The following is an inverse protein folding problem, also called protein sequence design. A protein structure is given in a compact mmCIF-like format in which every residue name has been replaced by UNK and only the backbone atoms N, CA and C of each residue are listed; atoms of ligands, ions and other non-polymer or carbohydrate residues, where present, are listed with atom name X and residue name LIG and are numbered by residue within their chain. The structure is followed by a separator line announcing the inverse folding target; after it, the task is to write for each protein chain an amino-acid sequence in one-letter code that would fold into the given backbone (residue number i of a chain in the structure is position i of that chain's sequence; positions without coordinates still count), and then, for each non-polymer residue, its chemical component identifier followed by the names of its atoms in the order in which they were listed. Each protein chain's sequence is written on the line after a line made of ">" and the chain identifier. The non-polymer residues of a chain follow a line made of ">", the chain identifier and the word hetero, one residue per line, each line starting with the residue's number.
data_IF_725641642761
#
_entry.id   IF_725641642761
#
_cell.length_a   1.000
_cell.length_b   1.000
_cell.length_c   1.000
_cell.angle_alpha   90.00
_cell.angle_beta   90.00
_cell.angle_gamma   90.00
#
_symmetry.space_group_name_H-M   'P 1'
#
loop_
_entity.id
_entity.type
_entity.pdbx_description
1 polymer ?
#
# COMPACT_ATOMS: atom_id res chain seq x y z
N UNK A 1 -5.75 15.14 3.77
CA UNK A 1 -5.54 13.95 3.89
C UNK A 1 -6.16 13.04 2.85
N UNK A 2 -5.19 11.10 1.99
CA UNK A 2 -6.30 10.85 1.58
C UNK A 2 -6.96 9.46 1.85
N UNK A 3 -8.02 9.16 1.14
CA UNK A 3 -8.40 8.40 1.72
C UNK A 3 -8.01 6.81 1.85
N UNK A 4 -8.42 6.08 2.44
CA UNK A 4 -7.71 4.72 2.47
C UNK A 4 -7.59 4.16 1.69
N UNK A 5 -8.47 4.40 0.62
CA UNK A 5 -8.63 3.44 -1.00
C UNK A 5 -7.57 4.21 -1.81
N UNK A 6 -6.98 5.56 -1.46
CA UNK A 6 -5.76 5.80 -2.12
C UNK A 6 -4.77 4.76 -1.81
N UNK A 7 -4.57 4.46 -0.63
CA UNK A 7 -3.23 3.98 -0.17
C UNK A 7 -3.55 3.04 -0.78
N UNK A 8 -4.53 1.87 -0.82
CA UNK A 8 -4.86 0.67 -1.41
C UNK A 8 -4.61 0.28 -2.33
N UNK A 9 -4.61 1.47 -3.11
CA UNK A 9 -4.76 1.01 -4.74
C UNK A 9 -2.99 1.43 -5.25
N UNK A 10 -2.47 2.38 -4.10
CA UNK A 10 -0.53 2.45 -4.46
C UNK A 10 -0.19 1.05 -4.04
N UNK A 11 -1.02 0.04 -3.01
CA UNK A 11 -0.36 -1.20 -2.56
C UNK A 11 -0.13 -2.15 -3.79
N UNK A 12 -1.97 -1.78 -4.28
CA UNK A 12 -2.15 -3.14 -5.76
C UNK A 12 -0.90 -2.63 -6.82
N UNK A 13 -0.75 -1.00 -7.41
CA UNK A 13 0.21 -1.10 -7.83
C UNK A 13 1.40 -1.29 -7.67
N UNK A 14 1.95 -1.74 -6.57
CA UNK A 14 3.30 -1.75 -6.38
C UNK A 14 3.52 -3.54 -6.44
N UNK A 15 2.21 -3.74 -6.01
CA UNK A 15 2.34 -5.39 -6.17
C UNK A 15 2.25 -6.02 -7.66
N UNK A 16 1.88 -5.15 -8.47
CA UNK A 16 1.64 -5.44 -9.85
C UNK A 16 2.74 -5.48 -10.27
N UNK A 17 3.65 -4.45 -10.03
CA UNK A 17 4.74 -3.92 -10.35
C UNK A 17 6.00 -5.22 -9.80
N UNK A 18 6.06 -5.38 -8.86
CA UNK A 18 6.62 -6.35 -8.29
C UNK A 18 6.01 -7.68 -8.79
N UNK A 19 5.44 -8.14 -9.39
CA UNK A 19 4.79 -9.19 -10.58
C UNK A 19 5.36 -9.28 -11.57
N UNK A 20 5.62 -8.40 -12.36
CA UNK A 20 6.27 -8.04 -13.39
C UNK A 20 7.76 -7.62 -13.59
N UNK A 21 8.48 -7.46 -11.95
CA UNK A 21 9.87 -7.63 -11.79
C UNK A 21 10.71 -8.88 -12.23
N UNK A 22 11.65 -8.04 -12.95
CA UNK A 22 12.35 -9.51 -13.45
C UNK A 22 13.45 -9.79 -12.75
N UNK A 23 14.35 -8.98 -11.89
CA UNK A 23 14.89 -8.84 -11.12
C UNK A 23 14.57 -9.32 -9.86
N UNK A 24 15.30 -9.93 -8.96
CA UNK A 24 14.70 -10.41 -7.35
C UNK A 24 15.21 -9.11 -6.33
N UNK A 25 15.81 -8.29 -7.12
CA UNK A 25 15.64 -7.03 -5.97
C UNK A 25 14.73 -5.94 -6.01
N UNK A 26 14.61 -5.81 -7.38
CA UNK A 26 13.92 -5.10 -7.88
C UNK A 26 12.38 -5.54 -7.29
N UNK A 27 11.91 -7.01 -7.67
CA UNK A 27 11.14 -7.44 -6.99
C UNK A 27 10.41 -7.43 -5.40
N UNK A 28 11.70 -7.40 -4.61
CA UNK A 28 11.87 -7.82 -3.18
C UNK A 28 11.35 -6.15 -3.16
N UNK A 29 12.02 -4.86 -3.29
CA UNK A 29 11.90 -3.43 -3.04
C UNK A 29 10.38 -3.13 -3.27
N UNK A 30 9.52 -4.00 -4.53
CA UNK A 30 8.12 -3.58 -5.12
C UNK A 30 7.36 -3.95 -3.73
N UNK A 31 7.57 -5.06 -3.54
CA UNK A 31 7.13 -5.61 -2.13
C UNK A 31 6.99 -5.01 -1.17
N UNK A 32 7.88 -4.70 -0.76
CA UNK A 32 8.10 -4.21 0.37
C UNK A 32 7.78 -2.77 0.57
N UNK A 33 7.33 -1.80 -0.70
CA UNK A 33 6.53 -0.92 -0.55
C UNK A 33 4.92 -1.19 -0.38
N UNK A 34 4.44 -2.40 -1.07
CA UNK A 34 3.38 -2.72 -0.90
C UNK A 34 2.98 -2.97 0.41
N UNK A 35 3.63 -3.15 0.99
CA UNK A 35 3.45 -3.86 2.44
C UNK A 35 3.51 -2.27 3.29
N UNK A 36 4.27 -1.49 3.19
CA UNK A 36 4.40 0.19 3.67
C UNK A 36 3.01 0.41 3.27
N UNK A 37 2.50 0.43 2.10
CA UNK A 37 1.05 1.06 1.39
C UNK A 37 0.20 0.65 2.33
N UNK A 38 -0.10 -0.91 2.41
CA UNK A 38 -0.90 -1.62 3.18
C UNK A 38 -1.05 -1.34 4.67
N UNK A 39 0.25 -0.91 5.36
CA UNK A 39 0.05 -0.14 6.59
C UNK A 39 -0.29 0.98 6.76
N UNK A 40 -0.21 1.49 5.72
CA UNK A 40 -0.64 2.92 5.85
C UNK A 40 -2.33 2.85 5.45
N UNK A 41 -3.15 2.51 4.40
CA UNK A 41 -4.20 1.87 4.45
C UNK A 41 -4.68 2.01 5.86
N UNK A 42 -4.33 1.05 6.58
CA UNK A 42 -4.80 0.45 7.93
C UNK A 42 -4.52 1.59 9.11
N UNK A 43 -3.80 2.38 8.64
CA UNK A 43 -3.68 3.68 9.74
C UNK A 43 -4.80 4.57 9.89
N UNK A 44 -4.83 4.54 8.36
CA UNK A 44 -6.04 5.67 7.60
C UNK A 44 -7.23 5.31 8.38
N UNK A 45 -7.88 4.16 7.93
CA UNK A 45 -8.81 3.68 7.89
C UNK A 45 -9.09 3.61 9.57
N UNK A 46 -8.33 3.36 10.36
CA UNK A 46 -9.03 2.90 11.81
C UNK A 46 -8.49 5.12 11.98
N UNK A 47 -8.05 5.42 11.79
CA UNK A 47 -8.29 7.12 12.19
C UNK A 47 -9.68 7.40 11.69
N UNK A 48 -9.88 7.23 10.53
CA UNK A 48 -11.74 7.76 9.91
C UNK A 48 -12.40 7.09 10.75
N UNK A 49 -11.82 6.20 11.37
CA UNK A 49 -13.43 5.27 12.43
C UNK A 49 -12.77 6.19 13.39
N UNK A 50 -11.73 6.57 14.22
CA UNK A 50 -12.00 7.47 15.31
C UNK A 50 -12.66 8.84 14.98
N UNK A 51 -12.24 9.57 13.95
CA UNK A 51 -12.80 10.58 13.68
C UNK A 51 -14.63 10.91 13.09
N UNK A 52 -14.86 9.22 12.68
CA UNK A 52 -16.01 9.42 12.44
C UNK A 52 -17.16 9.48 13.55
N UNK A 53 -16.97 9.96 14.80
CA UNK A 53 -18.13 9.67 15.81
C UNK A 53 -18.58 11.53 15.56
#
# INVERSE_FOLDING_TARGET
>A
MRSPEYYRLQAAECAYKANQAILPDMKDSWQEMAELWMLFAGSAKRRSEQEGH
#
